data_IF_430118588403
#
_entry.id   IF_430118588403
#
_cell.length_a   1.000
_cell.length_b   1.000
_cell.length_c   1.000
_cell.angle_alpha   90.00
_cell.angle_beta   90.00
_cell.angle_gamma   90.00
#
_symmetry.space_group_name_H-M   'P 1'
#
loop_
_entity.id
_entity.type
_entity.pdbx_description
1 polymer ?
#
# COMPACT_ATOMS: atom_id res chain seq x y z
N UNK A 1 -29.70 31.92 -19.98
CA UNK A 1 -27.86 31.29 -19.16
C UNK A 1 -28.54 30.38 -17.86
N UNK A 2 -28.47 29.31 -18.03
CA UNK A 2 -28.34 28.45 -16.83
C UNK A 2 -27.22 28.63 -15.89
N UNK A 3 -27.63 28.22 -14.32
CA UNK A 3 -26.58 28.09 -13.50
C UNK A 3 -25.52 26.81 -13.79
N UNK A 4 -23.94 26.49 -14.05
CA UNK A 4 -23.93 25.19 -13.27
C UNK A 4 -23.70 25.22 -12.09
N UNK A 5 -24.52 24.29 -11.95
CA UNK A 5 -24.83 23.85 -10.18
C UNK A 5 -23.08 23.17 -9.86
N UNK A 6 -22.40 24.65 -8.94
CA UNK A 6 -21.05 23.76 -8.21
C UNK A 6 -20.97 22.27 -7.95
N UNK A 7 -20.48 21.16 -9.13
CA UNK A 7 -20.35 20.08 -8.67
C UNK A 7 -19.58 19.70 -6.75
N UNK A 8 -20.41 19.28 -6.62
CA UNK A 8 -20.26 18.90 -5.11
C UNK A 8 -18.59 18.14 -4.93
N UNK A 9 -17.43 18.81 -4.81
CA UNK A 9 -16.10 18.15 -4.86
C UNK A 9 -15.75 16.91 -3.93
N UNK A 10 -15.53 15.98 -3.98
CA UNK A 10 -15.12 14.72 -3.08
C UNK A 10 -14.34 14.77 -1.98
N UNK A 11 -14.06 15.60 -1.02
CA UNK A 11 -13.19 15.85 -0.35
C UNK A 11 -12.56 14.53 0.40
N UNK A 12 -13.45 13.64 0.41
CA UNK A 12 -11.98 12.17 0.82
C UNK A 12 -12.51 11.00 0.09
N UNK A 13 -11.14 11.19 -0.20
CA UNK A 13 -10.64 10.42 -1.05
C UNK A 13 -10.38 9.06 -0.63
N UNK A 14 -11.27 7.87 -1.55
CA UNK A 14 -10.54 6.40 -0.71
C UNK A 14 -9.62 6.46 -1.47
N UNK A 15 -8.34 5.75 -0.33
CA UNK A 15 -7.14 4.91 -0.77
C UNK A 15 -7.32 3.46 -0.94
N UNK A 16 -8.24 2.80 -0.48
CA UNK A 16 -9.67 1.57 -0.96
C UNK A 16 -10.65 1.81 -1.24
N UNK A 17 -11.01 1.72 -2.12
CA UNK A 17 -12.63 1.26 -2.74
C UNK A 17 -13.72 0.84 -1.96
N UNK A 18 -14.62 1.46 -1.62
CA UNK A 18 -15.71 0.98 -1.42
C UNK A 18 -15.58 -0.42 -1.58
N UNK A 19 -15.73 -0.18 -3.08
CA UNK A 19 -16.54 -1.75 -4.24
C UNK A 19 -15.63 -3.05 -3.23
N UNK A 20 -14.60 -2.42 -3.30
CA UNK A 20 -13.49 -3.75 -2.66
C UNK A 20 -13.75 -3.86 -1.43
N UNK A 21 -13.75 -2.76 -0.39
CA UNK A 21 -13.83 -3.53 1.45
C UNK A 21 -15.25 -3.83 1.18
N UNK A 22 -16.12 -3.70 0.37
CA UNK A 22 -17.47 -4.79 0.40
C UNK A 22 -17.02 -5.94 0.43
N UNK A 23 -15.86 -6.72 0.02
CA UNK A 23 -15.54 -8.11 -0.18
C UNK A 23 -15.19 -8.34 1.41
N UNK A 24 -15.09 -7.84 2.27
CA UNK A 24 -14.47 -8.03 4.03
C UNK A 24 -15.88 -7.31 4.30
N UNK A 25 -16.95 -7.18 4.35
CA UNK A 25 -18.36 -7.53 5.44
C UNK A 25 -18.79 -9.15 5.13
N UNK A 26 -19.88 -8.73 6.15
CA UNK A 26 -20.51 -9.94 6.46
C UNK A 26 -21.24 -10.54 5.17
N UNK A 27 -22.08 -10.01 4.27
CA UNK A 27 -22.75 -10.07 2.86
C UNK A 27 -22.23 -9.59 1.82
N UNK A 28 -21.17 -9.10 1.69
CA UNK A 28 -20.40 -8.42 0.39
C UNK A 28 -20.42 -7.48 -0.18
N UNK A 29 -21.40 -6.51 0.82
CA UNK A 29 -22.13 -5.57 0.35
C UNK A 29 -21.57 -3.91 1.14
N UNK A 30 -21.12 -3.01 0.46
CA UNK A 30 -20.99 -1.50 0.89
C UNK A 30 -21.88 -1.34 2.34
N UNK A 31 -23.11 -1.28 2.45
CA UNK A 31 -23.80 -1.28 3.48
C UNK A 31 -23.66 -1.52 4.65
N UNK A 32 -23.22 -3.33 4.87
CA UNK A 32 -22.56 -3.85 5.93
C UNK A 32 -21.59 -2.98 6.80
N UNK A 33 -21.58 -3.44 7.76
CA UNK A 33 -20.54 -3.06 8.60
C UNK A 33 -19.12 -4.32 8.72
N UNK A 34 -18.53 -3.11 8.60
CA UNK A 34 -17.32 -4.94 8.99
C UNK A 34 -16.15 -4.28 10.15
N UNK A 35 -15.64 -5.15 10.47
CA UNK A 35 -15.01 -4.69 11.73
C UNK A 35 -13.25 -4.10 11.34
N UNK A 36 -12.63 -2.94 12.04
CA UNK A 36 -11.91 -2.19 12.04
C UNK A 36 -11.11 -2.63 13.39
N UNK A 37 -9.53 -3.02 12.70
CA UNK A 37 -8.66 -2.82 14.27
C UNK A 37 -7.53 -1.59 13.74
N UNK A 38 -7.85 -0.77 14.17
CA UNK A 38 -7.01 0.58 14.22
C UNK A 38 -5.86 0.52 15.18
N UNK A 39 -4.34 -0.38 14.69
CA UNK A 39 -3.59 -0.41 14.82
C UNK A 39 -2.79 0.48 15.97
N UNK A 40 -2.97 1.73 15.17
CA UNK A 40 -2.45 3.57 15.95
C UNK A 40 -2.95 3.49 17.57
N UNK A 41 -3.89 3.49 17.82
CA UNK A 41 -4.79 3.71 18.91
C UNK A 41 -5.59 2.49 19.69
N UNK A 42 -5.03 0.87 19.31
CA UNK A 42 -4.95 0.19 19.69
C UNK A 42 -6.60 -0.26 19.80
N UNK A 43 -7.76 0.35 19.22
CA UNK A 43 -9.07 -0.20 19.28
C UNK A 43 -9.66 -0.70 18.04
N UNK A 44 -10.69 -1.83 18.48
CA UNK A 44 -11.28 -2.18 17.39
C UNK A 44 -13.01 -2.09 17.65
N UNK A 45 -13.56 -1.96 16.50
CA UNK A 45 -14.99 -1.12 15.91
C UNK A 45 -15.85 -1.66 15.23
N UNK A 46 -17.06 -1.08 14.45
CA UNK A 46 -17.43 -1.60 13.51
C UNK A 46 -18.18 -0.31 12.92
N UNK A 47 -17.44 -0.23 11.30
CA UNK A 47 -18.57 0.58 10.68
C UNK A 47 -18.83 0.15 9.09
N UNK A 48 -19.25 1.18 8.52
CA UNK A 48 -19.37 0.66 6.57
C UNK A 48 -18.59 1.02 5.99
N UNK A 49 -18.13 0.68 5.00
CA UNK A 49 -16.91 1.00 4.24
C UNK A 49 -16.73 2.46 4.00
N UNK A 50 -17.86 3.00 3.93
CA UNK A 50 -17.96 4.84 3.73
C UNK A 50 -16.86 5.59 4.90
N UNK A 51 -16.58 4.65 5.79
CA UNK A 51 -16.31 5.52 7.06
C UNK A 51 -14.79 5.01 6.87
N UNK A 52 -14.32 4.45 6.21
CA UNK A 52 -12.78 3.99 6.34
C UNK A 52 -11.91 3.81 5.40
N UNK A 53 -10.34 3.92 5.11
CA UNK A 53 -9.50 3.62 4.29
C UNK A 53 -9.92 4.64 3.18
N UNK A 54 -10.06 6.22 3.51
CA UNK A 54 -10.14 7.53 3.30
C UNK A 54 -9.66 8.38 3.88
N UNK A 55 -8.87 9.12 2.49
CA UNK A 55 -7.98 10.71 3.80
C UNK A 55 -8.61 11.66 3.21
N UNK A 56 -8.72 12.95 4.17
CA UNK A 56 -9.31 13.89 3.41
C UNK A 56 -8.65 15.14 2.52
N UNK A 57 -8.97 15.30 0.84
CA UNK A 57 -8.10 15.54 0.59
C UNK A 57 -6.95 15.13 -0.19
N UNK A 58 -7.23 13.58 -0.49
CA UNK A 58 -5.60 13.16 -0.22
C UNK A 58 -4.81 13.06 -1.67
N UNK A 59 -5.99 13.39 -2.93
CA UNK A 59 -5.19 13.37 -4.40
C UNK A 59 -5.06 14.65 -4.87
N UNK A 60 -5.81 16.12 -4.27
CA UNK A 60 -6.39 17.50 -4.36
C UNK A 60 -4.79 17.75 -4.71
N UNK A 61 -5.00 18.69 -5.92
CA UNK A 61 -3.98 19.56 -6.39
C UNK A 61 -4.28 21.08 -6.29
N UNK A 62 -3.58 21.50 -5.47
CA UNK A 62 -3.78 22.72 -4.86
C UNK A 62 -3.08 23.91 -6.24
N UNK A 63 -4.11 25.16 -6.65
CA UNK A 63 -3.56 25.92 -7.30
C UNK A 63 -3.89 25.56 -8.85
N UNK A 64 -4.23 24.20 -9.49
CA UNK A 64 -5.05 24.55 -10.50
C UNK A 64 -6.60 24.28 -10.46
N UNK A 65 -7.39 25.25 -10.20
CA UNK A 65 -8.46 25.26 -10.36
C UNK A 65 -9.71 24.04 -11.00
N UNK A 66 -9.41 24.31 -12.36
CA UNK A 66 -10.17 23.78 -12.90
C UNK A 66 -9.78 22.20 -13.11
N UNK A 67 -8.73 21.06 -12.28
CA UNK A 67 -8.54 19.90 -12.19
C UNK A 67 -7.86 19.48 -11.05
N UNK A 68 -8.12 20.08 -9.90
CA UNK A 68 -7.94 19.95 -8.20
C UNK A 68 -8.07 18.33 -7.90
N UNK A 69 -8.87 17.93 -8.64
CA UNK A 69 -9.69 16.01 -7.95
C UNK A 69 -9.35 15.51 -9.89
N UNK A 70 -8.66 15.58 -10.38
CA UNK A 70 -8.57 14.80 -11.77
C UNK A 70 -7.84 13.84 -11.90
N UNK A 71 -7.14 13.60 -10.55
CA UNK A 71 -6.43 11.71 -10.70
C UNK A 71 -8.05 11.34 -9.71
N UNK A 72 -8.50 11.64 -8.63
CA UNK A 72 -9.69 10.94 -8.20
C UNK A 72 -10.95 10.87 -9.14
N UNK A 73 -10.96 11.70 -9.93
CA UNK A 73 -12.14 11.52 -10.57
C UNK A 73 -11.85 10.60 -12.29
N UNK A 74 -10.77 11.32 -13.10
CA UNK A 74 -10.34 10.90 -14.66
C UNK A 74 -9.37 9.70 -14.59
N UNK A 75 -8.91 8.93 -12.89
CA UNK A 75 -7.74 7.75 -12.94
C UNK A 75 -8.45 7.03 -11.93
N UNK A 76 -8.74 7.37 -11.15
CA UNK A 76 -8.59 6.07 -10.13
C UNK A 76 -10.16 5.80 -10.31
N UNK A 77 -11.14 6.70 -9.88
CA UNK A 77 -12.81 6.44 -10.37
C UNK A 77 -12.83 5.59 -11.49
N UNK A 78 -12.39 5.73 -12.74
CA UNK A 78 -11.88 5.35 -14.10
C UNK A 78 -11.33 3.94 -13.71
N UNK A 79 -10.76 3.65 -13.01
CA UNK A 79 -9.74 2.78 -12.67
C UNK A 79 -10.53 1.15 -11.99
N UNK A 80 -11.21 1.97 -10.73
CA UNK A 80 -12.17 1.24 -9.37
C UNK A 80 -13.54 1.31 -10.16
N UNK A 81 -14.26 1.89 -11.11
CA UNK A 81 -15.01 1.52 -12.39
C UNK A 81 -15.07 0.24 -13.58
N UNK A 82 -14.22 0.02 -13.48
CA UNK A 82 -13.67 -1.17 -14.61
C UNK A 82 -13.08 -2.18 -13.26
N UNK A 83 -12.19 -1.99 -12.42
CA UNK A 83 -12.08 -3.17 -11.53
C UNK A 83 -13.11 -3.86 -10.80
N UNK A 84 -13.69 -3.23 -10.45
CA UNK A 84 -14.84 -3.78 -9.39
C UNK A 84 -15.99 -4.51 -10.17
N UNK A 85 -16.31 -4.33 -12.00
CA UNK A 85 -16.58 -4.97 -12.79
C UNK A 85 -15.71 -6.62 -13.05
N UNK A 86 -14.35 -6.36 -13.39
CA UNK A 86 -13.90 -7.77 -13.71
C UNK A 86 -13.89 -8.12 -12.16
N UNK A 87 -13.49 -7.86 -11.15
CA UNK A 87 -13.02 -8.35 -9.86
C UNK A 87 -14.47 -9.55 -9.47
N UNK A 88 -15.73 -8.87 -10.31
CA UNK A 88 -16.75 -9.52 -10.14
C UNK A 88 -17.65 -10.52 -11.07
N UNK A 89 -16.73 -10.08 -12.01
CA UNK A 89 -16.46 -11.46 -12.94
C UNK A 89 -15.80 -12.65 -12.81
N UNK A 90 -14.77 -12.20 -12.11
CA UNK A 90 -13.77 -13.33 -11.91
C UNK A 90 -14.06 -13.98 -10.33
N UNK A 91 -15.22 -13.75 -9.36
CA UNK A 91 -15.48 -13.81 -8.90
C UNK A 91 -17.41 -14.84 -9.00
N UNK A 92 -17.80 -14.52 -9.74
CA UNK A 92 -18.96 -15.68 -10.50
C UNK A 92 -18.22 -16.60 -11.22
N UNK A 93 -17.39 -16.39 -12.18
CA UNK A 93 -16.39 -17.47 -13.43
C UNK A 93 -15.38 -17.95 -12.70
N UNK A 94 -14.59 -17.74 -11.45
CA UNK A 94 -13.76 -18.28 -10.96
C UNK A 94 -12.46 -18.45 -11.77
N UNK A 95 -12.35 -17.02 -13.27
CA UNK A 95 -11.62 -16.92 -14.17
C UNK A 95 -10.82 -16.14 -14.05
N UNK A 96 -9.63 -15.67 -14.12
CA UNK A 96 -8.69 -14.67 -14.40
C UNK A 96 -8.72 -13.91 -15.89
N UNK A 97 -9.17 -12.59 -16.35
CA UNK A 97 -8.99 -12.67 -17.67
C UNK A 97 -7.84 -13.04 -18.19
N UNK A 98 -7.86 -12.84 -19.49
CA UNK A 98 -6.48 -13.77 -20.19
C UNK A 98 -5.57 -12.63 -20.33
N UNK A 99 -4.93 -13.03 -20.20
CA UNK A 99 -3.22 -11.97 -20.52
C UNK A 99 -3.33 -10.91 -22.03
N UNK A 100 -3.94 -11.24 -22.87
CA UNK A 100 -4.05 -10.72 -24.27
C UNK A 100 -5.73 -9.58 -23.62
N UNK A 101 -5.93 -9.87 -23.14
CA UNK A 101 -7.05 -8.67 -22.46
C UNK A 101 -7.02 -7.31 -22.29
N UNK A 102 -7.63 -6.37 -22.25
CA UNK A 102 -7.78 -5.02 -21.63
C UNK A 102 -8.02 -4.96 -20.11
N UNK A 103 -9.16 -6.11 -19.77
CA UNK A 103 -9.21 -6.60 -18.31
C UNK A 103 -8.02 -7.02 -17.72
N UNK A 104 -7.20 -7.92 -18.28
CA UNK A 104 -6.36 -8.06 -17.60
C UNK A 104 -5.07 -6.79 -17.15
N UNK A 105 -5.23 -6.08 -18.15
CA UNK A 105 -4.53 -5.06 -18.26
C UNK A 105 -5.21 -3.67 -16.88
N UNK A 106 -6.42 -3.61 -17.04
CA UNK A 106 -6.98 -2.79 -16.12
C UNK A 106 -6.75 -3.65 -14.17
N UNK A 107 -6.90 -5.22 -14.49
CA UNK A 107 -6.66 -5.51 -13.43
C UNK A 107 -5.52 -5.47 -12.82
N UNK A 108 -4.67 -5.43 -13.46
CA UNK A 108 -2.66 -5.07 -13.23
C UNK A 108 -2.65 -3.44 -13.07
N UNK A 109 -3.49 -2.98 -13.38
CA UNK A 109 -3.24 -1.49 -12.58
C UNK A 109 -3.69 -1.68 -11.68
N UNK A 110 -5.11 -1.87 -11.23
CA UNK A 110 -5.63 -1.82 -10.02
C UNK A 110 -4.91 -1.60 -8.91
N UNK A 111 -4.59 -3.18 -8.99
CA UNK A 111 -3.23 -3.94 -8.08
C UNK A 111 -2.16 -3.22 -7.74
N UNK A 112 -1.29 -2.71 -8.70
CA UNK A 112 -0.27 -1.71 -8.75
C UNK A 112 -1.09 -0.30 -8.14
N UNK A 113 -1.98 0.57 -7.96
CA UNK A 113 -2.45 1.12 -7.45
C UNK A 113 -2.61 1.38 -6.12
N UNK A 114 -2.79 -0.09 -5.12
CA UNK A 114 -2.69 -0.15 -3.62
C UNK A 114 -1.01 -0.24 -3.66
N UNK A 115 0.09 -0.01 -4.29
CA UNK A 115 1.59 0.31 -4.14
C UNK A 115 1.80 1.82 -4.03
N UNK A 116 0.52 2.70 -4.63
CA UNK A 116 1.07 4.01 -4.78
C UNK A 116 0.22 4.88 -3.89
N UNK A 117 -1.13 4.22 -3.76
CA UNK A 117 -2.32 5.57 -3.56
C UNK A 117 -2.55 5.53 -2.01
N UNK A 118 -1.52 5.15 -1.33
CA UNK A 118 -1.99 5.31 -0.15
C UNK A 118 -1.36 6.04 0.92
N UNK A 119 -2.04 6.56 2.04
CA UNK A 119 -1.45 7.13 3.30
C UNK A 119 0.31 7.11 3.26
N UNK A 120 0.60 5.57 3.16
CA UNK A 120 1.81 5.32 3.61
C UNK A 120 3.08 5.11 2.50
N UNK A 121 2.25 4.69 1.01
CA UNK A 121 2.62 5.34 0.00
C UNK A 121 4.05 6.87 -0.07
N UNK A 122 2.88 7.39 0.47
CA UNK A 122 3.25 9.34 0.73
C UNK A 122 4.32 9.47 1.53
N UNK A 123 4.06 8.59 2.69
CA UNK A 123 5.09 8.45 4.19
C UNK A 123 6.30 7.99 3.67
N UNK A 124 6.38 7.01 3.05
CA UNK A 124 7.63 6.04 1.93
C UNK A 124 8.40 7.16 1.35
N UNK A 125 7.71 7.73 0.31
CA UNK A 125 8.37 8.33 -0.49
C UNK A 125 8.91 9.76 0.33
N UNK A 126 8.35 10.26 1.20
CA UNK A 126 8.99 11.53 2.25
C UNK A 126 10.08 11.07 2.92
N UNK A 127 9.82 9.64 3.24
CA UNK A 127 11.34 9.41 3.89
C UNK A 127 12.35 9.06 2.85
N UNK A 128 12.10 8.17 1.75
CA UNK A 128 13.14 8.12 0.68
C UNK A 128 13.80 9.83 0.13
N UNK A 129 12.65 10.79 0.02
CA UNK A 129 13.50 11.95 -0.36
C UNK A 129 14.51 12.49 0.79
N UNK A 130 13.79 12.19 2.00
CA UNK A 130 15.11 12.64 3.45
C UNK A 130 16.41 11.88 3.25
N UNK A 131 16.11 10.43 2.16
CA UNK A 131 17.36 9.27 2.21
C UNK A 131 18.45 9.58 1.09
N UNK A 132 17.38 10.62 0.54
CA UNK A 132 18.28 10.98 -1.13
C UNK A 132 19.31 12.27 -0.77
N UNK A 133 18.11 13.23 0.35
CA UNK A 133 18.69 14.60 0.39
C UNK A 133 20.04 14.44 1.61
N UNK A 134 20.52 13.52 2.22
CA UNK A 134 21.09 13.13 3.15
C UNK A 134 22.16 12.31 2.46
N UNK A 135 22.44 11.62 1.35
CA UNK A 135 23.33 11.40 0.40
C UNK A 135 23.55 11.81 -0.84
N UNK A 136 22.74 12.89 -1.13
CA UNK A 136 23.60 14.22 -2.05
C UNK A 136 24.44 15.42 -0.58
N UNK A 137 24.00 15.44 0.08
CA UNK A 137 24.13 16.58 1.01
C UNK A 137 25.93 15.85 1.68
N UNK A 138 26.21 14.01 1.64
CA UNK A 138 27.15 13.62 1.91
C UNK A 138 28.37 13.89 0.89
N UNK A 139 27.75 13.74 -0.40
CA UNK A 139 28.54 13.76 -1.33
C UNK A 139 29.07 15.09 -1.63
N UNK A 140 28.20 16.44 -1.80
CA UNK A 140 28.15 17.77 -2.37
C UNK A 140 28.80 18.20 -0.75
N UNK A 141 29.10 17.80 0.09
CA UNK A 141 29.80 18.47 1.36
C UNK A 141 31.12 18.00 1.68
N UNK A 142 31.65 16.90 0.53
CA UNK A 142 33.07 16.63 1.06
C UNK A 142 34.36 17.42 0.03
N UNK A 143 33.74 18.16 -0.31
CA UNK A 143 35.22 19.01 -1.37
C UNK A 143 34.54 20.35 -1.58
N UNK A 144 35.16 21.60 -1.84
CA UNK A 144 34.53 22.88 -1.49
C UNK A 144 34.51 23.01 -3.45
N UNK A 145 34.82 22.35 -4.27
CA UNK A 145 34.38 22.03 -5.76
C UNK A 145 32.92 21.64 -5.68
N UNK A 146 32.58 20.57 -5.08
CA UNK A 146 31.35 20.09 -5.21
C UNK A 146 30.24 20.74 -4.87
N UNK A 147 30.74 21.73 -3.97
CA UNK A 147 30.00 22.12 -3.18
C UNK A 147 29.70 23.46 -3.79
N UNK A 148 30.48 23.88 -4.77
CA UNK A 148 30.24 25.64 -4.97
C UNK A 148 29.38 24.81 -6.42
N UNK A 149 29.87 23.41 -6.92
CA UNK A 149 28.90 23.29 -8.42
C UNK A 149 27.70 22.84 -7.90
N UNK A 150 27.28 22.56 -6.97
CA UNK A 150 25.58 22.30 -6.09
C UNK A 150 25.05 23.91 -5.83
N UNK A 151 25.85 24.60 -4.88
CA UNK A 151 25.58 26.02 -4.64
C UNK A 151 24.87 26.64 -6.30
N UNK A 152 25.87 26.85 -6.91
CA UNK A 152 25.20 27.18 -8.48
C UNK A 152 24.37 26.71 -9.04
N UNK A 153 23.97 25.28 -9.11
CA UNK A 153 23.04 24.96 -9.22
C UNK A 153 21.61 24.77 -8.85
N UNK A 154 21.56 24.53 -7.33
CA UNK A 154 20.81 25.00 -6.53
C UNK A 154 20.08 26.15 -5.97
N UNK A 155 20.73 27.19 -5.59
CA UNK A 155 20.06 28.84 -5.20
C UNK A 155 19.45 29.63 -6.33
N UNK A 156 20.06 29.68 -7.84
CA UNK A 156 19.88 30.43 -8.82
C UNK A 156 20.40 31.55 -7.98
N UNK A 157 19.84 32.72 -8.86
CA UNK A 157 20.43 34.28 -8.69
C UNK A 157 19.73 34.81 -7.15
N UNK A 158 18.61 34.15 -6.82
CA UNK A 158 17.36 34.78 -5.68
C UNK A 158 17.64 33.53 -4.51
N UNK A 159 18.68 32.43 -4.23
CA UNK A 159 18.55 32.21 -3.41
C UNK A 159 19.11 32.44 -1.84
N UNK A 160 18.32 32.11 -1.02
CA UNK A 160 19.03 32.57 0.46
C UNK A 160 20.89 31.76 0.47
N UNK A 161 21.63 32.70 0.63
CA UNK A 161 23.32 31.72 1.12
C UNK A 161 23.25 31.15 2.35
N UNK A 162 23.74 30.05 2.17
CA UNK A 162 24.24 29.70 3.48
C UNK A 162 25.49 28.66 3.33
N UNK A 163 26.43 28.18 4.11
CA UNK A 163 27.16 27.27 4.29
C UNK A 163 26.95 26.13 4.08
N UNK A 164 28.09 25.26 3.60
CA UNK A 164 28.07 23.66 3.94
C UNK A 164 27.89 23.15 5.12
N UNK A 165 28.70 23.40 6.24
CA UNK A 165 28.58 23.47 7.73
C UNK A 165 26.61 23.88 8.19
N UNK A 166 26.10 24.53 7.68
CA UNK A 166 24.51 24.97 7.83
C UNK A 166 23.94 23.99 6.97
N UNK A 167 24.18 23.97 5.95
CA UNK A 167 23.45 22.50 5.36
C UNK A 167 23.61 20.95 5.60
N UNK A 168 24.44 20.78 6.30
CA UNK A 168 24.95 19.68 7.08
C UNK A 168 24.34 19.21 8.61
N UNK A 169 24.62 20.51 9.01
CA UNK A 169 24.11 20.99 10.62
C UNK A 169 22.56 20.44 10.44
N UNK A 170 21.96 21.11 9.67
CA UNK A 170 20.66 20.50 9.14
C UNK A 170 19.74 19.70 8.81
N UNK A 171 20.62 18.95 7.64
CA UNK A 171 19.94 17.44 6.97
C UNK A 171 20.20 16.49 7.83
N UNK A 172 21.64 16.59 8.71
CA UNK A 172 21.92 15.55 9.84
C UNK A 172 20.71 15.37 10.59
N UNK A 173 20.13 16.60 11.34
CA UNK A 173 19.44 16.25 12.54
C UNK A 173 18.07 16.49 12.48
N UNK A 174 17.02 15.23 12.41
CA UNK A 174 16.01 15.10 12.12
C UNK A 174 14.79 16.68 13.21
N UNK A 175 15.08 16.77 13.94
CA UNK A 175 14.66 17.43 14.68
C UNK A 175 14.61 18.94 14.29
N UNK A 176 15.45 19.01 13.42
CA UNK A 176 15.67 20.79 12.55
C UNK A 176 14.56 21.32 11.57
N UNK A 177 13.86 19.66 10.70
CA UNK A 177 13.50 19.73 9.52
C UNK A 177 12.03 19.11 9.30
N UNK A 178 11.23 18.86 8.43
CA UNK A 178 10.37 18.23 7.86
C UNK A 178 10.03 18.28 6.64
N UNK A 179 10.30 16.86 5.99
CA UNK A 179 10.00 16.90 4.56
C UNK A 179 8.34 17.12 4.37
N UNK A 180 8.02 17.94 3.62
CA UNK A 180 6.89 17.60 2.99
C UNK A 180 7.17 17.85 1.61
N UNK A 181 7.08 16.51 0.72
CA UNK A 181 6.81 16.71 -0.83
C UNK A 181 5.70 17.11 -1.36
N UNK A 182 6.30 18.38 -2.42
CA UNK A 182 5.56 19.18 -2.91
C UNK A 182 4.22 18.41 -3.24
N UNK A 183 3.10 18.84 -3.53
CA UNK A 183 1.96 18.14 -4.03
C UNK A 183 2.19 17.06 -5.18
N UNK A 184 2.69 17.98 -6.32
CA UNK A 184 2.83 18.11 -7.36
C UNK A 184 3.65 16.81 -8.44
N UNK A 185 4.94 16.96 -7.05
CA UNK A 185 6.19 15.91 -7.53
C UNK A 185 5.53 14.56 -6.93
N UNK A 186 5.11 14.43 -5.56
CA UNK A 186 3.71 13.19 -5.14
C UNK A 186 3.01 12.64 -6.28
N UNK A 187 2.54 12.81 -6.80
CA UNK A 187 1.66 12.37 -8.04
C UNK A 187 1.79 12.48 -8.99
N UNK A 188 3.15 13.12 -9.92
CA UNK A 188 4.43 12.74 -10.60
C UNK A 188 4.70 11.43 -10.32
N UNK A 189 5.36 11.00 -8.81
CA UNK A 189 6.23 10.07 -8.24
C UNK A 189 5.16 9.12 -8.42
N UNK A 190 4.03 8.85 -8.20
CA UNK A 190 2.80 7.99 -8.16
C UNK A 190 3.06 7.81 -9.85
N UNK A 191 2.46 8.67 -11.02
CA UNK A 191 2.66 8.00 -11.97
C UNK A 191 4.06 7.57 -12.62
N UNK A 192 5.42 7.87 -12.53
CA UNK A 192 6.92 7.62 -12.86
C UNK A 192 6.36 5.91 -12.31
N UNK A 193 5.98 5.65 -11.02
CA UNK A 193 6.10 4.29 -10.17
C UNK A 193 5.18 2.77 -10.85
N UNK A 194 3.85 4.02 -11.47
CA UNK A 194 2.71 2.92 -11.83
C UNK A 194 3.82 1.72 -13.04
N UNK A 195 3.91 2.13 -14.03
CA UNK A 195 4.39 1.58 -15.30
C UNK A 195 5.51 -0.09 -14.72
N UNK A 196 6.75 0.50 -13.66
CA UNK A 196 7.06 -0.65 -13.05
C UNK A 196 6.70 -1.73 -12.30
N UNK A 197 5.75 -1.30 -11.68
CA UNK A 197 5.18 -2.01 -10.73
C UNK A 197 4.11 -2.59 -11.84
N UNK A 198 3.35 -2.08 -12.59
CA UNK A 198 2.74 -3.01 -13.52
C UNK A 198 3.20 -4.11 -14.32
N UNK A 199 4.51 -3.86 -15.04
CA UNK A 199 5.64 -4.73 -15.41
C UNK A 199 5.72 -6.05 -14.47
N UNK A 200 6.12 -5.65 -13.67
CA UNK A 200 6.33 -6.69 -12.80
C UNK A 200 5.02 -7.59 -12.08
N UNK A 201 3.81 -6.89 -11.91
CA UNK A 201 3.05 -8.12 -11.74
C UNK A 201 2.58 -8.29 -13.03
N UNK A 202 2.83 -7.87 -14.31
CA UNK A 202 2.09 -8.61 -15.57
C UNK A 202 3.20 -9.98 -16.25
N UNK A 203 4.24 -9.88 -15.58
CA UNK A 203 5.40 -10.75 -15.65
C UNK A 203 5.15 -12.00 -14.91
N UNK A 204 3.68 -11.85 -13.56
CA UNK A 204 3.58 -13.30 -12.66
C UNK A 204 2.34 -13.79 -13.34
N UNK A 205 2.34 -15.04 -13.39
CA UNK A 205 1.49 -16.11 -13.52
C UNK A 205 0.08 -16.51 -12.00
N UNK A 206 -0.71 -15.71 -12.84
CA UNK A 206 -2.40 -15.43 -11.52
C UNK A 206 -2.77 -16.23 -11.33
N UNK A 207 -3.03 -16.94 -10.23
CA UNK A 207 -3.90 -18.25 -9.38
C UNK A 207 -5.29 -17.25 -8.99
N UNK A 208 -6.80 -18.07 -9.32
CA UNK A 208 -7.54 -17.46 -8.42
C UNK A 208 -7.79 -18.43 -7.70
N UNK A 209 -7.89 -18.25 -5.96
CA UNK A 209 -7.90 -18.99 -5.10
C UNK A 209 -9.32 -18.93 -3.96
N UNK A 210 -9.86 -19.43 -3.40
CA UNK A 210 -10.74 -19.57 -2.89
C UNK A 210 -10.75 -20.08 -1.37
N UNK A 211 -10.99 -19.87 -0.13
CA UNK A 211 -11.22 -20.31 1.13
C UNK A 211 -12.56 -21.36 1.27
N UNK A 212 -12.35 -22.38 1.66
CA UNK A 212 -14.20 -22.39 2.55
C UNK A 212 -14.11 -22.84 4.11
N UNK A 213 -12.78 -23.21 4.46
CA UNK A 213 -12.70 -23.39 6.37
C UNK A 213 -12.58 -22.44 7.30
N UNK A 214 -11.96 -21.10 6.32
CA UNK A 214 -11.77 -20.04 7.28
C UNK A 214 -11.66 -18.71 6.24
N UNK A 215 -11.80 -17.31 7.11
CA UNK A 215 -11.68 -16.01 6.25
C UNK A 215 -10.19 -15.37 5.73
N UNK A 216 -10.21 -14.40 4.82
CA UNK A 216 -8.97 -13.56 4.80
C UNK A 216 -9.58 -12.43 5.54
N UNK A 217 -8.49 -11.35 6.02
CA UNK A 217 -8.62 -10.20 6.40
C UNK A 217 -7.86 -9.49 5.23
N UNK A 218 -8.03 -7.69 5.16
CA UNK A 218 -7.66 -6.75 3.88
C UNK A 218 -7.00 -6.08 5.48
N UNK A 219 -5.86 -5.69 4.75
CA UNK A 219 -4.97 -4.29 5.72
C UNK A 219 -5.60 -3.01 4.53
N UNK A 220 -4.85 -1.66 5.36
CA UNK A 220 -4.60 -0.83 4.59
C UNK A 220 -3.73 -0.55 3.62
N UNK A 221 -2.62 -1.68 3.18
CA UNK A 221 -2.15 -1.78 2.40
C UNK A 221 -1.99 -3.13 1.18
N UNK A 222 -3.66 -3.72 1.04
CA UNK A 222 -3.43 -5.22 1.10
C UNK A 222 -2.42 -6.14 -0.43
N UNK A 223 -1.56 -5.76 -0.75
CA UNK A 223 -1.08 -6.10 -1.49
C UNK A 223 0.79 -6.88 -1.06
N UNK A 224 0.62 -7.86 -0.36
CA UNK A 224 1.53 -8.38 0.32
C UNK A 224 2.51 -9.12 -0.35
N UNK A 225 3.31 -9.02 -0.50
CA UNK A 225 4.78 -9.88 -1.07
C UNK A 225 5.39 -10.86 -0.07
N UNK A 226 5.76 -12.22 -0.36
CA UNK A 226 6.11 -13.07 0.60
C UNK A 226 7.17 -14.38 -0.71
N UNK A 227 8.45 -14.29 0.49
CA UNK A 227 9.12 -15.56 -0.18
C UNK A 227 8.45 -17.31 -0.03
N UNK A 228 8.52 -17.61 -1.42
CA UNK A 228 7.50 -18.98 -1.65
C UNK A 228 8.97 -19.96 -1.23
N UNK A 229 9.92 -19.67 -0.44
CA UNK A 229 11.13 -20.61 -0.05
C UNK A 229 11.87 -19.99 1.43
N UNK A 230 12.29 -20.42 2.21
CA UNK A 230 13.04 -19.66 3.05
C UNK A 230 13.76 -18.85 3.35
N UNK A 231 13.59 -17.82 3.72
CA UNK A 231 14.44 -16.63 3.58
C UNK A 231 15.67 -16.43 2.85
N UNK A 232 16.34 -16.03 1.62
CA UNK A 232 17.54 -16.24 1.56
C UNK A 232 18.46 -15.21 1.92
N UNK A 233 18.21 -14.60 2.51
CA UNK A 233 18.87 -13.05 2.97
C UNK A 233 18.89 -12.10 3.76
N UNK A 234 17.67 -12.83 5.07
CA UNK A 234 17.44 -12.85 6.17
C UNK A 234 16.69 -10.88 5.98
N UNK A 235 16.18 -10.92 4.52
CA UNK A 235 15.56 -9.20 4.21
C UNK A 235 13.79 -9.67 3.73
N UNK A 236 13.15 -8.37 4.11
CA UNK A 236 11.94 -8.66 3.40
C UNK A 236 12.18 -8.75 1.91
N UNK A 237 11.10 -9.55 1.19
CA UNK A 237 11.01 -9.81 -0.48
C UNK A 237 10.71 -8.40 -0.92
N UNK A 238 11.33 -8.08 -2.41
CA UNK A 238 10.78 -7.08 -3.14
C UNK A 238 10.07 -7.53 -3.97
N UNK A 239 9.32 -7.17 -4.75
CA UNK A 239 8.36 -7.39 -5.54
C UNK A 239 8.95 -7.90 -7.11
N UNK A 240 9.92 -7.64 -7.51
CA UNK A 240 10.52 -8.23 -8.47
C UNK A 240 11.71 -9.42 -8.45
N UNK A 241 11.44 -10.02 -7.19
CA UNK A 241 12.55 -11.14 -6.53
C UNK A 241 12.01 -12.77 -7.06
N UNK A 242 12.56 -12.98 -7.72
CA UNK A 242 12.23 -14.56 -8.05
C UNK A 242 11.81 -15.35 -6.68
N UNK A 243 11.34 -16.34 -6.89
CA UNK A 243 10.81 -17.50 -5.53
C UNK A 243 9.55 -16.45 -4.54
N UNK A 244 8.87 -15.79 -5.08
CA UNK A 244 8.29 -14.78 -4.34
C UNK A 244 6.53 -14.76 -4.69
N UNK A 245 6.02 -14.70 -3.95
CA UNK A 245 4.45 -14.94 -4.37
C UNK A 245 3.87 -13.48 -3.95
N UNK A 246 2.86 -13.37 -4.55
CA UNK A 246 2.15 -11.60 -4.22
C UNK A 246 0.61 -12.28 -3.99
N UNK A 247 0.27 -11.98 -2.77
CA UNK A 247 -1.42 -12.24 -2.64
C UNK A 247 -1.75 -10.74 -2.75
N UNK A 248 -3.31 -11.16 -2.79
CA UNK A 248 -4.18 -9.65 -2.92
C UNK A 248 -5.71 -10.49 -2.39
N UNK A 249 -6.18 -10.54 -0.97
CA UNK A 249 -7.95 -10.84 -0.68
C UNK A 249 -8.15 -9.86 -1.56
N UNK A 250 -9.48 -10.40 -2.50
CA UNK A 250 -10.76 -9.82 -3.18
C UNK A 250 -11.81 -9.77 -1.99
N UNK A 251 -12.04 -10.77 -1.50
CA UNK A 251 -13.16 -11.04 -0.36
C UNK A 251 -12.44 -11.84 0.64
N UNK A 252 -13.34 -11.17 1.99
CA UNK A 252 -13.46 -13.04 3.08
C UNK A 252 -13.22 -14.22 2.60
N UNK A 253 -13.78 -14.88 1.08
CA UNK A 253 -12.95 -15.91 0.65
C UNK A 253 -12.60 -16.68 -0.34
N UNK A 254 -11.87 -14.94 -1.39
CA UNK A 254 -11.15 -14.77 -2.27
C UNK A 254 -9.89 -14.41 -2.33
N UNK A 255 -8.77 -14.82 -2.97
CA UNK A 255 -7.34 -14.64 -3.05
C UNK A 255 -7.24 -14.67 -4.41
N UNK A 256 -6.55 -13.23 -4.83
CA UNK A 256 -5.45 -13.91 -6.20
C UNK A 256 -4.16 -14.00 -5.58
N UNK A 257 -3.45 -15.06 -6.28
CA UNK A 257 -1.86 -15.09 -5.70
C UNK A 257 -1.46 -15.27 -7.31
N UNK A 258 -0.16 -14.22 -7.32
CA UNK A 258 0.66 -14.08 -8.10
C UNK A 258 2.40 -14.59 -8.09
N UNK A 259 2.74 -15.30 -9.19
CA UNK A 259 4.19 -15.92 -8.62
C UNK A 259 4.62 -16.33 -10.06
N UNK A 260 6.15 -15.64 -10.16
CA UNK A 260 6.54 -16.20 -11.43
C UNK A 260 7.14 -17.46 -11.69
N UNK A 261 6.73 -18.54 -10.55
CA UNK A 261 7.19 -19.92 -10.76
C UNK A 261 6.73 -21.19 -10.37
N UNK A 262 5.37 -20.38 -9.67
CA UNK A 262 4.30 -21.14 -9.35
C UNK A 262 2.60 -21.19 -9.39
N UNK A 263 2.16 -22.26 -10.00
CA UNK A 263 0.66 -21.62 -9.99
C UNK A 263 0.14 -22.21 -8.52
N UNK A 264 -1.27 -22.03 -7.65
CA UNK A 264 -1.94 -22.11 -6.78
C UNK A 264 -2.36 -22.76 -6.45
N UNK A 265 -2.80 -23.90 -5.99
CA UNK A 265 -4.74 -24.32 -6.22
C UNK A 265 -5.49 -24.14 -5.71
N UNK A 266 -6.89 -24.21 -5.60
CA UNK A 266 -8.24 -23.71 -5.40
C UNK A 266 -8.51 -25.08 -4.95
N UNK A 267 -9.14 -25.41 -3.50
CA UNK A 267 -9.28 -24.39 -2.68
C UNK A 267 -8.14 -24.57 -1.48
N UNK A 268 -7.52 -23.05 -1.20
CA UNK A 268 -6.23 -22.78 -0.22
C UNK A 268 -6.56 -23.61 0.97
N UNK A 269 -5.64 -24.42 1.57
CA UNK A 269 -5.97 -24.35 2.99
C UNK A 269 -6.22 -23.35 4.26
N UNK A 270 -6.12 -24.03 5.52
CA UNK A 270 -6.60 -23.25 6.98
C UNK A 270 -5.19 -22.43 7.02
N UNK A 271 -4.26 -23.21 6.61
CA UNK A 271 -2.60 -22.47 7.23
C UNK A 271 -2.43 -21.96 6.35
N UNK A 272 -2.89 -22.00 5.34
CA UNK A 272 -2.30 -20.80 4.09
C UNK A 272 -3.12 -19.58 4.29
N UNK A 273 -4.65 -19.32 4.27
CA UNK A 273 -4.87 -18.24 4.85
C UNK A 273 -4.76 -17.71 6.22
N UNK A 274 -4.36 -18.85 6.89
CA UNK A 274 -3.55 -17.99 8.43
C UNK A 274 -1.99 -17.41 8.45
N UNK A 275 -1.18 -17.78 6.84
CA UNK A 275 0.15 -16.67 6.84
C UNK A 275 -0.20 -15.87 6.06
N UNK A 276 -1.68 -15.96 5.15
CA UNK A 276 -1.90 -14.44 3.97
C UNK A 276 -2.18 -13.51 5.88
N UNK A 277 -3.13 -13.95 6.57
CA UNK A 277 -3.92 -12.97 7.22
C UNK A 277 -2.75 -12.76 8.93
N UNK A 278 -1.34 -13.30 8.70
CA UNK A 278 -0.31 -12.99 9.33
C UNK A 278 0.14 -11.86 8.04
N UNK A 279 0.48 -11.74 7.66
CA UNK A 279 1.41 -11.07 6.53
C UNK A 279 0.72 -10.13 6.39
N UNK A 280 -0.50 -9.76 6.12
CA UNK A 280 -1.90 -8.63 6.07
C UNK A 280 -1.93 -8.01 7.33
N UNK A 281 -1.92 -8.56 8.37
CA UNK A 281 -1.95 -7.95 9.73
C UNK A 281 -0.76 -7.49 10.69
N UNK A 282 0.14 -8.29 10.22
CA UNK A 282 1.50 -7.86 10.95
C UNK A 282 2.70 -7.57 10.34
N UNK A 283 2.63 -7.72 8.64
CA UNK A 283 4.06 -7.13 8.17
C UNK A 283 3.19 -5.69 7.17
N UNK A 284 2.27 -5.93 6.77
CA UNK A 284 1.84 -4.88 5.77
C UNK A 284 0.56 -3.85 6.23
N UNK A 285 -0.25 -4.29 7.05
CA UNK A 285 -1.07 -3.25 7.77
C UNK A 285 -0.31 -2.07 8.54
N UNK A 286 -0.63 -0.82 7.67
CA UNK A 286 0.09 0.47 8.54
C UNK A 286 -0.67 1.00 9.67
N UNK A 287 -1.83 1.27 9.58
CA UNK A 287 -2.68 1.36 11.08
C UNK A 287 -4.06 0.32 10.86
N UNK A 288 -4.67 0.39 10.01
CA UNK A 288 -5.53 -0.53 9.97
C UNK A 288 -5.48 -1.98 9.32
N UNK A 289 -6.58 -3.00 9.94
CA UNK A 289 -6.75 -4.64 9.07
C UNK A 289 -8.70 -4.43 9.51
N UNK A 290 -9.22 -4.73 8.02
CA UNK A 290 -10.19 -4.95 7.99
C UNK A 290 -11.00 -6.59 7.82
N UNK A 291 -11.86 -6.58 8.48
CA UNK A 291 -12.04 -8.29 8.70
C UNK A 291 -13.88 -8.39 8.69
N UNK A 292 -14.60 -8.87 7.56
CA UNK A 292 -15.54 -9.63 8.32
C UNK A 292 -16.26 -9.90 9.48
N UNK A 293 -15.78 -10.60 10.22
CA UNK A 293 -15.82 -10.66 11.66
C UNK A 293 -14.79 -10.64 12.71
N UNK A 294 -14.99 -10.48 14.01
CA UNK A 294 -14.61 -9.95 15.37
C UNK A 294 -12.90 -10.74 15.24
N UNK A 295 -12.84 -12.24 15.17
CA UNK A 295 -11.89 -12.81 15.27
C UNK A 295 -11.59 -13.38 13.64
N UNK A 296 -10.41 -13.99 13.46
CA UNK A 296 -9.46 -14.20 12.51
C UNK A 296 -8.53 -14.96 12.54
N UNK A 297 -8.32 -16.54 11.78
CA UNK A 297 -6.88 -17.13 12.04
C UNK A 297 -5.55 -16.55 11.65
N UNK A 298 -4.61 -16.62 11.84
CA UNK A 298 -3.11 -15.98 11.51
C UNK A 298 -2.50 -17.62 11.85
N UNK A 299 -1.61 -18.09 11.39
CA UNK A 299 -0.48 -19.13 11.86
C UNK A 299 0.83 -18.50 12.47
N UNK A 300 0.83 -19.37 13.27
CA UNK A 300 2.22 -18.58 14.42
C UNK A 300 3.43 -19.55 13.95
N UNK A 301 4.34 -18.98 14.77
CA UNK A 301 5.77 -19.31 14.23
C UNK A 301 6.02 -20.96 14.85
N UNK A 302 5.51 -21.42 15.70
CA UNK A 302 5.05 -23.23 15.95
C UNK A 302 4.43 -23.90 15.36
N UNK A 303 4.05 -22.99 14.00
CA UNK A 303 2.86 -23.89 13.18
C UNK A 303 1.28 -24.34 13.89
N UNK A 304 0.68 -23.75 14.41
CA UNK A 304 -0.31 -23.69 15.19
C UNK A 304 -1.33 -22.71 14.44
N UNK A 305 -2.47 -22.17 14.80
CA UNK A 305 -3.39 -21.29 14.16
C UNK A 305 -3.71 -20.49 15.66
N UNK A 306 -3.10 -19.09 15.39
CA UNK A 306 -3.77 -18.37 16.54
C UNK A 306 -4.85 -17.59 15.93
N UNK A 307 -5.56 -16.87 16.95
CA UNK A 307 -6.53 -16.07 17.34
C UNK A 307 -6.39 -14.43 16.80
N UNK A 308 -7.05 -13.62 16.69
CA UNK A 308 -6.91 -12.10 15.83
C UNK A 308 -6.40 -11.35 17.57
N UNK A 309 -7.30 -11.80 18.37
CA UNK A 309 -6.81 -11.38 19.85
C UNK A 309 -5.26 -11.40 19.99
N UNK A 310 -4.67 -12.09 19.85
CA UNK A 310 -2.97 -12.71 19.81
C UNK A 310 -2.63 -12.04 19.06
N UNK A 311 -2.56 -11.72 18.50
CA UNK A 311 -2.09 -11.19 16.71
C UNK A 311 -1.83 -9.91 17.12
N UNK A 312 -3.23 -9.04 17.37
CA UNK A 312 -3.42 -7.92 17.81
C UNK A 312 -2.39 -7.60 18.74
N UNK A 313 -2.24 -8.22 20.15
CA UNK A 313 -1.59 -7.91 21.30
C UNK A 313 -0.14 -8.12 20.89
N UNK A 314 0.11 -8.77 19.89
CA UNK A 314 1.66 -8.79 19.19
C UNK A 314 1.97 -7.87 18.69
N UNK A 315 1.57 -7.48 17.85
CA UNK A 315 1.46 -5.88 16.97
C UNK A 315 1.65 -4.95 17.83
N UNK A 316 0.61 -4.89 18.51
CA UNK A 316 0.66 -3.41 19.60
C UNK A 316 1.96 -3.01 20.65
N UNK A 317 2.81 -4.48 21.38
CA UNK A 317 4.11 -4.67 21.94
C UNK A 317 5.26 -4.90 20.81
N UNK A 318 5.32 -4.50 19.46
CA UNK A 318 6.04 -4.67 18.82
C UNK A 318 6.51 -3.21 18.24
N UNK A 319 5.28 -2.51 18.24
CA UNK A 319 4.81 -0.97 17.74
C UNK A 319 5.74 0.07 19.08
N UNK A 320 6.35 0.66 18.72
CA UNK A 320 7.32 1.54 19.30
C UNK A 320 8.50 0.64 19.64
N UNK A 321 8.95 -0.20 19.47
CA UNK A 321 10.56 -1.11 19.30
C UNK A 321 10.92 -0.90 17.79
N UNK A 322 12.30 -0.59 18.09
CA UNK A 322 12.98 -0.46 16.39
C UNK A 322 12.96 -1.70 16.11
N UNK A 323 12.37 -2.46 14.76
CA UNK A 323 12.70 -3.77 14.80
C UNK A 323 13.48 -4.59 14.62
N UNK A 324 13.36 -4.97 16.00
CA UNK A 324 14.17 -6.46 15.95
C UNK A 324 13.19 -7.51 15.97
N UNK A 325 14.06 -8.18 15.19
CA UNK A 325 13.33 -9.77 14.40
C UNK A 325 13.18 -11.06 15.75
N UNK A 326 11.73 -11.41 15.60
CA UNK A 326 12.28 -12.80 16.67
C UNK A 326 13.46 -13.58 16.60
N UNK A 327 14.51 -13.13 16.13
CA UNK A 327 15.83 -14.18 16.37
C UNK A 327 16.86 -13.47 16.90
N UNK A 328 16.64 -12.45 17.57
CA UNK A 328 17.36 -11.17 18.42
C UNK A 328 18.68 -10.95 17.71
N UNK A 329 19.09 -10.45 16.58
CA UNK A 329 20.71 -10.10 16.17
C UNK A 329 20.80 -8.59 16.12
N UNK A 330 21.39 -7.78 16.49
CA UNK A 330 21.76 -6.86 16.52
C UNK A 330 21.99 -6.21 15.08
N UNK A 331 22.71 -4.60 14.60
CA UNK A 331 22.31 -4.21 13.42
C UNK A 331 23.29 -4.50 12.51
#
# INVERSE_FOLDING_TARGET
>A
MAEEGKRKQARRHHYLPQFYLAGFTPSGKKEDKLWVFDLDTGKKFTTTTENVACEKDLYRWEGVTEHEDFLETETFQKLDNKASKIIESILQTKTIPSKDTDEYSYLMQFIAAFKIRTPWSQKQNEELTKQIIRAITNVVTQSEERWQIFRNRALGEEGKDFSKEQMREVVFDESKYTIKVQREAYLKTMSDRLKPLFEILWEREWSFCETQESHLICSDYPLVVDWTIPNPSNKPPGLAHINTAVSIPLTKKAVLIGSFEKHFMSPISKELVGVINFLEAAVYAHRFIFSADEDFYWLKNDGYLGHAEELIKLIQNRRGRPLGRPDGTPH
#
